data_IF_157407995808
#
_entry.id   IF_157407995808
#
_cell.length_a   1.000
_cell.length_b   1.000
_cell.length_c   1.000
_cell.angle_alpha   90.00
_cell.angle_beta   90.00
_cell.angle_gamma   90.00
#
_symmetry.space_group_name_H-M   'P 1'
#
loop_
_entity.id
_entity.type
_entity.pdbx_description
1 polymer ?
#
# COMPACT_ATOMS: atom_id res chain seq x y z
N UNK A 1 3.87 16.72 48.85
CA UNK A 1 2.35 15.84 48.06
C UNK A 1 2.46 16.34 46.79
N UNK A 2 2.87 18.00 46.45
CA UNK A 2 2.29 18.03 44.77
C UNK A 2 3.45 17.20 44.14
N UNK A 3 4.62 17.29 44.27
CA UNK A 3 5.74 16.74 43.31
C UNK A 3 5.53 15.65 43.34
N UNK A 4 5.00 14.76 43.84
CA UNK A 4 4.78 13.36 43.76
C UNK A 4 3.75 13.02 42.98
N UNK A 5 2.64 14.64 43.09
CA UNK A 5 1.42 14.00 41.54
C UNK A 5 2.31 14.10 40.29
N UNK A 6 3.08 15.51 40.90
CA UNK A 6 3.82 15.76 39.16
C UNK A 6 4.67 14.60 38.68
N UNK A 7 5.48 14.00 39.43
CA UNK A 7 6.39 12.94 39.14
C UNK A 7 5.50 11.47 38.47
N UNK A 8 4.15 10.90 39.55
CA UNK A 8 3.11 10.16 39.27
C UNK A 8 2.72 10.42 37.56
N UNK A 9 2.48 12.13 37.38
CA UNK A 9 1.67 12.43 36.07
C UNK A 9 2.56 12.34 34.62
N UNK A 10 3.85 12.33 35.02
CA UNK A 10 4.78 12.09 34.04
C UNK A 10 4.94 10.52 33.68
N UNK A 11 5.12 9.84 34.55
CA UNK A 11 5.42 8.54 34.47
C UNK A 11 4.17 7.90 33.63
N UNK A 12 2.99 8.34 34.45
CA UNK A 12 1.92 7.84 32.92
C UNK A 12 1.80 8.30 31.79
N UNK A 13 1.95 9.31 31.68
CA UNK A 13 2.12 10.08 30.33
C UNK A 13 3.22 9.49 29.51
N UNK A 14 4.67 9.09 30.06
CA UNK A 14 5.96 8.27 29.21
C UNK A 14 5.38 6.77 29.38
N UNK A 15 4.37 6.20 30.09
CA UNK A 15 4.11 5.14 29.77
C UNK A 15 3.06 5.25 28.84
N UNK A 16 1.76 6.09 28.95
CA UNK A 16 1.10 6.25 27.76
C UNK A 16 1.78 6.30 26.26
N UNK A 17 2.96 7.26 26.33
CA UNK A 17 3.28 7.10 24.67
C UNK A 17 4.31 5.97 24.32
N UNK A 18 4.90 5.23 25.60
CA UNK A 18 5.50 4.17 25.07
C UNK A 18 4.62 2.90 24.89
N UNK A 19 3.23 2.77 25.27
CA UNK A 19 2.02 2.08 25.04
C UNK A 19 1.66 1.98 23.57
N UNK A 20 1.54 3.22 22.98
CA UNK A 20 1.16 3.70 21.76
C UNK A 20 2.22 3.27 20.66
N UNK A 21 3.95 3.29 21.10
CA UNK A 21 5.06 3.04 20.53
C UNK A 21 5.21 1.31 20.29
N UNK A 22 4.31 0.81 21.45
CA UNK A 22 4.76 -0.82 21.65
C UNK A 22 3.42 -1.73 20.81
N UNK A 23 2.31 -1.07 20.13
CA UNK A 23 1.21 -0.75 19.54
C UNK A 23 1.69 -0.85 17.85
N UNK A 24 2.17 -0.11 17.66
CA UNK A 24 2.44 -0.06 16.59
C UNK A 24 3.69 -1.36 16.21
N UNK A 25 4.13 -1.69 16.75
CA UNK A 25 5.49 -2.67 16.59
C UNK A 25 5.11 -4.35 16.37
N UNK A 26 3.71 -4.54 16.79
CA UNK A 26 3.35 -5.75 16.48
C UNK A 26 3.44 -5.92 14.91
N UNK A 27 2.59 -5.36 14.08
CA UNK A 27 2.92 -4.99 12.34
C UNK A 27 4.12 -5.59 11.76
N UNK A 28 5.34 -4.97 12.82
CA UNK A 28 6.50 -5.02 12.27
C UNK A 28 7.08 -6.40 12.00
N UNK A 29 6.58 -7.43 12.20
CA UNK A 29 7.14 -8.86 12.43
C UNK A 29 6.60 -9.81 11.24
N UNK A 30 5.69 -8.80 10.12
CA UNK A 30 5.51 -9.30 8.72
C UNK A 30 6.53 -8.85 8.01
N UNK A 31 7.56 -8.57 8.20
CA UNK A 31 8.95 -7.26 7.73
C UNK A 31 9.78 -8.51 6.90
N UNK A 32 10.07 -9.97 6.66
CA UNK A 32 10.96 -10.51 6.27
C UNK A 32 10.56 -11.50 5.12
N UNK A 33 9.10 -11.42 4.35
CA UNK A 33 8.54 -11.94 3.06
C UNK A 33 8.92 -11.26 2.16
N UNK A 34 8.71 -9.84 1.91
CA UNK A 34 8.22 -9.77 0.64
C UNK A 34 9.61 -8.65 -0.31
N UNK A 35 10.39 -8.68 0.45
CA UNK A 35 11.58 -8.01 -0.04
C UNK A 35 12.48 -8.40 -1.52
N UNK A 36 12.13 -9.28 -2.27
CA UNK A 36 12.20 -10.23 -3.06
C UNK A 36 11.57 -10.51 -4.17
N UNK A 37 11.06 -9.67 -5.15
CA UNK A 37 10.26 -10.15 -5.84
C UNK A 37 9.24 -9.33 -6.93
N UNK A 38 9.10 -7.66 -6.29
CA UNK A 38 7.89 -6.91 -7.23
C UNK A 38 8.71 -6.45 -8.02
N UNK A 39 9.82 -5.91 -8.06
CA UNK A 39 10.38 -5.45 -9.50
C UNK A 39 10.38 -5.64 -10.70
N UNK A 40 9.99 -7.24 -11.28
CA UNK A 40 10.19 -7.73 -12.75
C UNK A 40 8.84 -8.36 -12.97
N UNK A 41 7.65 -8.17 -12.97
CA UNK A 41 6.43 -8.74 -13.06
C UNK A 41 5.77 -7.86 -14.07
N UNK A 42 6.00 -6.39 -14.38
CA UNK A 42 4.82 -5.69 -15.45
C UNK A 42 5.54 -5.97 -16.81
N UNK A 43 6.04 -6.93 -16.99
CA UNK A 43 6.29 -7.28 -18.56
C UNK A 43 6.37 -8.73 -19.32
N UNK A 44 5.56 -9.92 -18.05
CA UNK A 44 5.59 -11.05 -18.94
C UNK A 44 3.99 -11.33 -18.70
N UNK A 45 3.03 -11.09 -18.11
CA UNK A 45 2.09 -11.62 -17.73
C UNK A 45 0.53 -11.05 -18.33
N UNK A 46 0.75 -10.40 -19.28
CA UNK A 46 -0.35 -9.54 -20.53
C UNK A 46 -0.76 -10.52 -21.10
N UNK A 47 -0.49 -11.44 -21.97
CA UNK A 47 -0.73 -12.12 -23.06
C UNK A 47 -0.33 -13.99 -23.03
N UNK A 48 0.97 -13.90 -22.66
CA UNK A 48 1.56 -14.85 -23.24
C UNK A 48 0.73 -15.94 -22.18
N UNK A 49 0.42 -16.07 -20.71
CA UNK A 49 0.67 -17.41 -19.98
C UNK A 49 -1.12 -17.27 -20.03
N UNK A 50 -2.40 -16.61 -20.00
CA UNK A 50 -3.51 -16.70 -19.98
C UNK A 50 -4.29 -17.43 -20.92
N UNK A 51 -3.22 -17.81 -22.08
CA UNK A 51 -3.96 -18.38 -23.18
C UNK A 51 -3.20 -19.92 -23.61
N UNK A 52 -2.29 -20.37 -22.67
CA UNK A 52 -1.45 -21.32 -23.02
C UNK A 52 -1.40 -22.20 -21.97
N UNK A 53 -1.70 -21.75 -20.86
CA UNK A 53 -2.02 -23.04 -19.56
C UNK A 53 -2.78 -23.50 -19.48
N UNK A 54 -4.63 -22.73 -20.23
CA UNK A 54 -5.81 -23.36 -19.67
C UNK A 54 -6.19 -24.66 -20.48
N UNK A 55 -5.09 -25.52 -21.20
CA UNK A 55 -4.43 -26.28 -21.81
C UNK A 55 -4.23 -27.59 -20.90
N UNK A 56 -3.66 -27.49 -20.21
CA UNK A 56 -2.24 -28.13 -19.80
C UNK A 56 -2.74 -29.52 -18.58
N UNK A 57 -4.38 -29.24 -18.28
CA UNK A 57 -4.82 -30.00 -17.33
C UNK A 57 -6.25 -29.62 -17.70
N UNK A 58 -6.63 -30.71 -18.55
CA UNK A 58 -8.18 -30.27 -18.98
C UNK A 58 -9.02 -30.97 -17.27
N UNK A 59 -9.96 -30.40 -16.64
CA UNK A 59 -10.13 -31.17 -15.51
C UNK A 59 -10.57 -29.95 -13.91
N UNK A 60 -11.27 -30.48 -13.39
CA UNK A 60 -12.15 -29.84 -12.04
C UNK A 60 -11.05 -28.98 -11.20
N UNK A 61 -9.80 -30.42 -11.39
CA UNK A 61 -8.49 -29.75 -10.37
C UNK A 61 -8.02 -28.67 -10.84
N UNK A 62 -8.09 -28.31 -12.38
CA UNK A 62 -6.77 -27.33 -12.79
C UNK A 62 -7.64 -25.80 -12.12
N UNK A 63 -9.11 -25.77 -12.29
CA UNK A 63 -9.72 -24.78 -11.70
C UNK A 63 -9.90 -24.62 -10.23
N UNK A 64 -9.50 -25.33 -9.12
CA UNK A 64 -8.85 -25.38 -8.03
C UNK A 64 -7.65 -24.70 -8.04
N UNK A 65 -6.48 -24.89 -8.75
CA UNK A 65 -5.41 -24.61 -8.72
C UNK A 65 -5.45 -23.54 -9.64
N UNK A 66 -6.18 -23.11 -10.52
CA UNK A 66 -6.40 -21.55 -10.93
C UNK A 66 -6.59 -20.25 -9.80
N UNK A 67 -7.53 -20.96 -8.85
CA UNK A 67 -8.08 -20.22 -7.85
C UNK A 67 -7.54 -19.50 -7.17
N UNK A 68 -6.28 -21.11 -6.73
CA UNK A 68 -5.46 -20.87 -5.29
C UNK A 68 -4.23 -19.59 -5.97
N UNK A 69 -4.02 -19.91 -7.57
CA UNK A 69 -3.02 -19.04 -7.89
C UNK A 69 -3.89 -17.33 -7.85
N UNK A 70 -4.59 -17.38 -8.22
CA UNK A 70 -5.33 -15.57 -8.35
C UNK A 70 -5.72 -15.35 -6.88
N UNK A 71 -6.09 -15.86 -5.97
CA UNK A 71 -5.96 -15.17 -4.66
C UNK A 71 -4.68 -14.65 -3.83
N UNK A 72 -3.80 -15.80 -4.20
CA UNK A 72 -2.59 -15.13 -3.77
C UNK A 72 -1.79 -13.96 -5.01
N UNK A 73 -2.03 -14.30 -5.81
CA UNK A 73 -1.68 -13.18 -6.56
C UNK A 73 -2.24 -11.68 -6.31
N UNK A 74 -3.62 -12.10 -5.94
CA UNK A 74 -4.18 -10.46 -6.10
C UNK A 74 -3.77 -9.80 -4.60
N UNK A 75 -3.70 -10.59 -3.48
CA UNK A 75 -3.00 -10.36 -1.57
C UNK A 75 -1.95 -10.00 -2.05
N UNK A 76 -1.07 -10.69 -2.46
CA UNK A 76 0.34 -10.09 -2.82
C UNK A 76 1.11 -8.65 -3.77
N UNK A 77 0.03 -9.01 -4.68
CA UNK A 77 0.01 -7.57 -5.42
C UNK A 77 -0.34 -6.05 -4.52
N UNK A 78 -1.53 -6.50 -3.89
CA UNK A 78 -2.19 -5.57 -2.42
C UNK A 78 -1.04 -5.41 -2.16
N UNK A 79 -0.01 -6.09 -1.09
CA UNK A 79 1.05 -6.29 -0.07
C UNK A 79 1.73 -4.88 -0.43
N UNK A 80 1.96 -5.37 -1.79
CA UNK A 80 3.34 -4.76 -2.42
C UNK A 80 2.87 -3.26 -2.52
N UNK A 81 1.64 -3.06 -3.49
CA UNK A 81 0.98 -2.06 -3.66
C UNK A 81 1.73 -0.89 -2.84
N UNK A 82 1.26 -1.04 -1.29
CA UNK A 82 0.98 -0.80 0.13
C UNK A 82 2.47 -0.89 0.86
N UNK A 83 3.40 -1.30 0.75
CA UNK A 83 4.73 -1.92 1.26
C UNK A 83 5.66 -0.46 0.46
N UNK A 84 5.71 -0.56 -0.87
CA UNK A 84 6.34 0.05 -1.90
C UNK A 84 6.04 1.96 -1.15
N UNK A 85 5.13 2.19 -0.15
CA UNK A 85 4.24 3.46 -0.26
C UNK A 85 3.97 3.96 1.52
N UNK A 86 5.38 2.98 2.82
CA UNK A 86 4.57 3.87 4.03
C UNK A 86 5.89 3.35 4.94
N UNK A 87 5.86 4.86 5.73
CA UNK A 87 6.24 4.96 7.30
C UNK A 87 5.44 5.99 7.71
N UNK A 88 4.49 6.53 6.97
CA UNK A 88 4.35 8.28 7.47
C UNK A 88 2.67 8.99 6.83
N UNK A 89 1.56 8.64 6.12
CA UNK A 89 0.30 8.78 5.86
C UNK A 89 -0.87 7.80 6.62
N UNK A 90 -1.16 8.11 7.60
CA UNK A 90 -2.01 7.57 8.09
C UNK A 90 -3.43 6.52 7.67
N UNK A 91 -3.83 6.76 6.29
CA UNK A 91 -5.06 6.24 5.62
C UNK A 91 -4.14 4.87 5.09
N UNK A 92 -2.96 5.09 5.06
CA UNK A 92 -2.21 3.75 4.34
C UNK A 92 -2.03 2.82 4.83
N UNK A 93 -1.60 3.38 6.56
CA UNK A 93 -1.69 2.19 7.86
C UNK A 93 -2.85 1.56 8.13
N UNK A 94 -3.99 2.35 8.36
CA UNK A 94 -5.51 2.11 7.95
C UNK A 94 -5.44 0.81 6.89
N UNK A 95 -5.55 1.15 5.51
CA UNK A 95 -5.58 -0.10 5.06
C UNK A 95 -4.50 -1.05 5.04
N UNK A 96 -3.61 -1.10 5.29
CA UNK A 96 -2.88 -2.46 5.40
C UNK A 96 -3.46 -3.04 6.56
N UNK A 97 -3.77 -2.67 7.77
CA UNK A 97 -4.82 -3.11 8.80
C UNK A 97 -5.69 -4.12 8.14
N UNK A 98 -6.66 -3.17 7.03
CA UNK A 98 -7.77 -4.02 6.51
C UNK A 98 -7.15 -5.24 5.55
N UNK A 99 -6.07 -5.07 4.94
CA UNK A 99 -5.51 -6.12 3.95
C UNK A 99 -4.87 -7.05 5.20
N UNK A 100 -4.15 -6.91 5.96
CA UNK A 100 -4.20 -7.87 7.55
C UNK A 100 -5.12 -9.10 7.46
N UNK A 101 -6.53 -8.63 7.82
CA UNK A 101 -7.65 -9.17 8.09
C UNK A 101 -8.08 -10.36 6.89
N UNK A 102 -8.34 -9.59 5.55
CA UNK A 102 -8.51 -9.69 4.38
C UNK A 102 -7.53 -10.60 3.97
N UNK A 103 -6.04 -10.73 4.25
CA UNK A 103 -5.42 -12.18 3.76
C UNK A 103 -5.22 -12.98 4.81
N UNK A 104 -5.73 -13.18 6.05
CA UNK A 104 -6.28 -14.28 7.04
C UNK A 104 -7.15 -14.93 6.43
N UNK A 105 -8.57 -14.26 5.63
CA UNK A 105 -9.43 -15.31 5.08
C UNK A 105 -9.20 -15.34 4.06
N UNK A 106 -8.11 -15.12 3.07
CA UNK A 106 -7.85 -15.46 2.13
C UNK A 106 -6.68 -16.95 2.52
N UNK A 107 -6.01 -16.94 3.54
CA UNK A 107 -5.25 -18.07 4.01
C UNK A 107 -6.28 -18.94 3.98
N UNK A 108 -7.35 -18.71 4.91
CA UNK A 108 -8.33 -19.92 5.30
C UNK A 108 -8.80 -20.38 3.74
N UNK A 109 -9.31 -19.71 3.27
CA UNK A 109 -10.04 -19.91 1.62
C UNK A 109 -9.11 -20.81 1.05
N UNK A 110 -7.59 -20.37 0.84
CA UNK A 110 -6.37 -20.90 0.43
C UNK A 110 -6.66 -22.76 1.51
N UNK A 111 -6.46 -22.96 2.21
CA UNK A 111 -6.40 -23.86 3.17
C UNK A 111 -7.62 -24.91 2.60
N UNK A 112 -9.33 -24.20 2.77
CA UNK A 112 -10.71 -25.03 2.17
C UNK A 112 -9.83 -25.37 0.41
N UNK A 113 -9.27 -24.93 -0.09
CA UNK A 113 -9.47 -24.92 -1.70
C UNK A 113 -8.16 -26.15 -2.02
N UNK A 114 -7.19 -26.36 -1.10
CA UNK A 114 -6.06 -26.97 -0.85
C UNK A 114 -6.76 -28.57 -0.44
N UNK A 115 -7.77 -28.64 0.43
CA UNK A 115 -8.45 -29.62 0.88
C UNK A 115 -9.25 -30.40 -0.42
N UNK A 116 -9.95 -29.42 -1.50
CA UNK A 116 -10.62 -29.75 -2.31
C UNK A 116 -10.12 -29.96 -3.44
N UNK A 117 -8.63 -29.73 -3.73
CA UNK A 117 -7.69 -30.07 -4.61
C UNK A 117 -7.21 -31.91 -4.35
N UNK A 118 -7.13 -32.11 -3.21
CA UNK A 118 -7.08 -33.55 -2.48
C UNK A 118 -7.93 -34.12 -2.97
N UNK A 119 -9.23 -34.05 -2.69
CA UNK A 119 -9.97 -34.67 -3.09
C UNK A 119 -10.51 -35.79 -4.27
N UNK A 120 -10.80 -36.95 -3.92
CA UNK A 120 -10.72 -38.00 -5.22
C UNK A 120 -12.08 -37.85 -5.79
N UNK A 121 -13.01 -37.42 -4.82
CA UNK A 121 -14.57 -37.58 -5.71
C UNK A 121 -14.56 -36.33 -6.39
N UNK A 122 -14.40 -36.31 -7.93
CA UNK A 122 -14.48 -35.43 -8.64
C UNK A 122 -16.37 -34.79 -8.45
N UNK A 123 -17.26 -35.37 -8.22
CA UNK A 123 -18.62 -35.06 -8.18
C UNK A 123 -18.60 -34.28 -6.75
N UNK A 124 -18.08 -34.25 -5.51
CA UNK A 124 -18.13 -33.68 -4.70
C UNK A 124 -17.55 -32.12 -4.59
N UNK A 125 -16.05 -32.30 -5.57
CA UNK A 125 -15.38 -31.23 -6.32
C UNK A 125 -16.63 -30.28 -6.81
N UNK A 126 -16.67 -31.17 -7.71
CA UNK A 126 -18.37 -30.14 -9.01
C UNK A 126 -19.01 -29.55 -8.35
N UNK A 127 -19.43 -30.10 -6.86
CA UNK A 127 -20.72 -29.55 -6.16
C UNK A 127 -19.96 -28.05 -5.22
N UNK A 128 -18.80 -28.03 -5.19
CA UNK A 128 -18.62 -27.24 -3.93
C UNK A 128 -17.47 -26.08 -4.65
N UNK A 129 -17.03 -26.08 -5.53
CA UNK A 129 -16.06 -25.63 -6.87
C UNK A 129 -17.31 -24.02 -6.58
N UNK A 130 -18.24 -23.69 -7.26
CA UNK A 130 -18.88 -22.70 -7.36
C UNK A 130 -18.99 -21.71 -6.13
N UNK A 131 -18.50 -22.31 -4.93
CA UNK A 131 -19.66 -21.96 -3.78
C UNK A 131 -17.97 -21.31 -3.33
N UNK A 132 -16.81 -21.77 -3.27
CA UNK A 132 -15.45 -21.57 -3.33
C UNK A 132 -15.13 -20.72 -4.17
N UNK A 133 -15.53 -20.60 -5.22
CA UNK A 133 -15.28 -20.06 -6.31
C UNK A 133 -15.61 -18.13 -6.34
N UNK A 134 -17.15 -17.94 -5.49
CA UNK A 134 -17.90 -16.80 -5.18
C UNK A 134 -16.60 -16.38 -4.09
N UNK A 135 -16.41 -17.21 -3.24
CA UNK A 135 -15.62 -16.24 -2.06
C UNK A 135 -14.30 -15.92 -2.37
N UNK A 136 -13.89 -16.67 -3.35
CA UNK A 136 -12.37 -16.26 -4.30
C UNK A 136 -12.80 -15.33 -4.65
N UNK A 137 -13.68 -14.43 -5.48
CA UNK A 137 -14.05 -13.32 -6.38
C UNK A 137 -13.80 -12.43 -5.21
N UNK A 138 -14.80 -12.36 -4.04
CA UNK A 138 -15.39 -11.20 -3.40
C UNK A 138 -13.84 -11.22 -2.35
N UNK A 139 -12.87 -12.27 -1.97
CA UNK A 139 -11.68 -11.66 -1.66
C UNK A 139 -10.60 -10.69 -2.48
N UNK A 140 -10.64 -11.55 -3.73
CA UNK A 140 -10.15 -11.04 -4.69
C UNK A 140 -10.43 -9.33 -5.03
N UNK A 141 -11.87 -9.30 -4.99
CA UNK A 141 -12.77 -7.87 -5.55
C UNK A 141 -12.13 -6.93 -4.64
N UNK A 142 -12.37 -7.33 -3.32
CA UNK A 142 -11.99 -6.57 -2.28
C UNK A 142 -10.39 -6.23 -2.17
N UNK A 143 -9.10 -7.12 -2.61
CA UNK A 143 -7.98 -6.84 -2.26
C UNK A 143 -7.64 -5.81 -3.70
N UNK A 144 -8.25 -6.19 -4.72
CA UNK A 144 -8.49 -5.15 -6.06
C UNK A 144 -8.56 -3.45 -5.77
N UNK A 145 -10.04 -3.43 -5.31
CA UNK A 145 -10.40 -2.38 -4.18
C UNK A 145 -8.97 -1.62 -3.89
N UNK A 146 -8.51 -2.63 -2.58
CA UNK A 146 -7.38 -1.57 -1.70
C UNK A 146 -6.05 -1.82 -2.33
N UNK A 147 -5.66 -2.10 -3.50
CA UNK A 147 -4.77 -2.08 -4.59
C UNK A 147 -4.92 -0.52 -5.10
N UNK A 148 -6.35 -0.37 -6.15
CA UNK A 148 -6.78 0.54 -6.58
C UNK A 148 -6.64 2.12 -5.93
N UNK A 149 -7.12 1.87 -4.54
CA UNK A 149 -7.42 3.07 -3.66
C UNK A 149 -5.63 3.54 -2.84
N UNK A 150 -4.91 2.50 -2.93
CA UNK A 150 -3.35 3.27 -2.44
C UNK A 150 -2.73 3.48 -3.95
N UNK A 151 -3.08 2.88 -4.99
CA UNK A 151 -2.60 3.62 -6.03
C UNK A 151 -2.87 5.09 -6.68
N UNK A 152 -4.32 5.20 -6.46
CA UNK A 152 -4.45 6.62 -6.40
C UNK A 152 -4.53 7.37 -5.48
N UNK A 153 -4.04 7.17 -4.74
CA UNK A 153 -3.26 7.95 -3.42
C UNK A 153 -1.98 8.51 -3.64
N UNK A 154 -1.28 7.79 -4.43
CA UNK A 154 0.26 7.85 -4.77
C UNK A 154 0.14 8.72 -5.48
N UNK A 155 -0.49 8.71 -7.03
CA UNK A 155 -0.65 9.32 -8.04
C UNK A 155 -1.29 11.07 -7.37
N UNK A 156 -2.34 11.31 -6.31
CA UNK A 156 -2.56 12.34 -5.71
C UNK A 156 -1.61 12.71 -5.16
N UNK A 157 -0.49 12.07 -4.57
CA UNK A 157 0.52 12.88 -3.38
C UNK A 157 1.60 13.19 -4.73
N UNK A 158 1.46 12.49 -5.38
CA UNK A 158 3.23 12.77 -6.63
C UNK A 158 2.73 14.21 -7.26
N UNK A 159 1.18 14.28 -7.70
CA UNK A 159 0.63 15.28 -8.55
C UNK A 159 1.02 17.09 -7.23
N UNK A 160 0.35 16.76 -6.01
CA UNK A 160 0.49 17.65 -5.01
C UNK A 160 1.80 18.03 -4.81
N UNK A 161 2.90 17.25 -4.86
CA UNK A 161 4.50 17.76 -4.18
C UNK A 161 4.75 18.31 -5.55
N UNK A 162 4.23 18.08 -6.67
CA UNK A 162 4.87 18.43 -8.25
C UNK A 162 4.40 19.74 -8.22
N UNK A 163 3.16 19.94 -7.55
CA UNK A 163 2.35 21.45 -8.09
C UNK A 163 2.83 22.43 -6.77
N UNK A 164 3.18 21.65 -5.24
CA UNK A 164 3.56 22.37 -4.76
C UNK A 164 5.33 23.11 -5.32
N UNK A 165 6.29 22.08 -5.31
CA UNK A 165 7.60 22.40 -6.18
C UNK A 165 7.52 23.72 -7.32
N UNK A 166 6.38 23.51 -8.31
CA UNK A 166 6.35 24.26 -9.38
C UNK A 166 6.01 25.63 -8.81
N UNK A 167 4.84 25.97 -7.75
CA UNK A 167 4.93 26.93 -7.49
C UNK A 167 5.69 27.67 -6.58
N UNK A 168 6.82 26.92 -5.86
CA UNK A 168 8.25 27.17 -5.38
C UNK A 168 9.07 27.86 -6.90
N UNK A 169 9.37 26.88 -7.58
CA UNK A 169 9.96 27.54 -8.43
C UNK A 169 9.54 28.84 -8.95
N UNK A 170 8.16 28.96 -9.39
CA UNK A 170 7.24 30.23 -10.49
C UNK A 170 7.93 31.40 -8.92
N UNK A 171 7.58 31.23 -7.86
CA UNK A 171 8.29 32.33 -6.50
C UNK A 171 10.07 32.71 -6.85
N UNK A 172 10.66 31.97 -6.75
CA UNK A 172 11.88 31.76 -6.79
C UNK A 172 12.34 32.97 -8.17
N UNK A 173 11.85 32.22 -9.11
CA UNK A 173 12.09 32.48 -10.46
C UNK A 173 11.51 34.14 -10.91
N UNK A 174 10.46 34.41 -9.74
CA UNK A 174 10.26 35.68 -9.72
C UNK A 174 10.88 36.43 -9.38
N UNK A 175 11.42 36.41 -7.80
CA UNK A 175 12.34 36.82 -7.09
C UNK A 175 13.62 37.12 -8.16
N UNK A 176 14.53 36.37 -8.73
CA UNK A 176 15.66 36.22 -9.24
C UNK A 176 15.40 37.13 -10.05
N UNK A 177 14.20 37.59 -11.22
CA UNK A 177 13.77 38.44 -12.30
C UNK A 177 13.49 39.67 -11.35
N UNK A 178 12.84 40.37 -10.27
CA UNK A 178 13.11 41.27 -9.62
C UNK A 178 14.15 41.94 -8.99
N UNK A 179 15.16 41.83 -9.15
CA UNK A 179 16.62 42.07 -9.24
C UNK A 179 16.54 43.88 -9.24
N UNK A 180 16.16 44.45 -8.88
CA UNK A 180 15.94 46.22 -8.59
C UNK A 180 17.40 46.08 -8.26
N UNK A 181 18.21 47.25 -9.06
CA UNK A 181 19.50 47.56 -8.78
C UNK A 181 18.90 48.76 -7.75
N UNK A 182 19.87 48.41 -6.42
CA UNK A 182 19.48 49.71 -5.58
C UNK A 182 20.19 51.24 -6.35
N UNK A 183 19.62 51.70 -6.42
CA UNK A 183 20.13 53.19 -7.36
C UNK A 183 20.83 53.85 -6.52
N UNK A 184 22.14 54.28 -6.34
CA UNK A 184 23.11 54.74 -5.56
C UNK A 184 22.34 56.03 -4.98
N UNK A 185 22.65 56.51 -4.09
CA UNK A 185 22.15 57.58 -3.44
C UNK A 185 22.80 59.00 -4.04
N UNK A 186 21.72 59.58 -4.99
CA UNK A 186 21.87 60.50 -5.60
C UNK A 186 22.57 61.94 -4.69
N UNK A 187 23.58 62.43 -4.95
CA UNK A 187 23.95 63.19 -3.85
C UNK A 187 23.49 64.70 -4.12
N UNK A 188 22.90 65.32 -3.12
CA UNK A 188 22.56 66.58 -3.22
C UNK A 188 23.04 67.64 -4.23
N UNK A 189 22.98 68.31 -5.24
CA UNK A 189 23.59 69.43 -5.47
C UNK A 189 23.55 70.73 -4.76
N UNK A 190 24.37 70.69 -4.52
CA UNK A 190 24.64 72.31 -4.11
C UNK A 190 24.46 73.29 -4.77
N UNK A 191 23.81 74.50 -4.24
CA UNK A 191 23.17 75.50 -5.06
C UNK A 191 24.53 76.51 -5.05
N UNK A 192 24.90 77.47 -5.94
CA UNK A 192 25.89 78.33 -6.18
C UNK A 192 27.44 78.57 -6.38
N UNK A 193 27.02 78.41 -7.82
CA UNK A 193 28.14 79.32 -8.71
C UNK A 193 27.77 81.16 -8.89
#
# INVERSE_FOLDING_TARGET
MEIVGIITLLLVLVFATLATVATVRTVRSVKRGVARGAAQARRAVEDAQLKARRYTTPGIGGQVAQLRIDLRTAIDATFAALDERHPDDAALAEAAGLLARLNDHARALDGELKLLEREPDKSRVAARLPDLATRVHDVTHSADTLRWAAQDRAHHATTDDLSSLTSQIALESAALRHWTPTEPPTKPSLPGD
#
